data_IF_430344316103
#
_entry.id   IF_430344316103
#
_cell.length_a   1.000
_cell.length_b   1.000
_cell.length_c   1.000
_cell.angle_alpha   90.00
_cell.angle_beta   90.00
_cell.angle_gamma   90.00
#
_symmetry.space_group_name_H-M   'P 1'
#
loop_
_entity.id
_entity.type
_entity.pdbx_description
1 polymer ?
#
# COMPACT_ATOMS: atom_id res chain seq x y z
N UNK A 1 -44.12 14.27 1.78
CA UNK A 1 -43.69 15.42 0.63
C UNK A 1 -41.91 15.03 1.39
N UNK A 2 -41.27 14.80 0.65
CA UNK A 2 -39.84 14.53 1.03
C UNK A 2 -39.21 15.85 0.76
N UNK A 3 -39.01 15.84 2.15
CA UNK A 3 -37.83 17.20 1.85
C UNK A 3 -36.09 16.95 1.93
N UNK A 4 -36.05 17.59 0.90
CA UNK A 4 -34.22 17.73 0.99
C UNK A 4 -33.93 18.95 1.78
N UNK A 5 -32.99 18.26 2.82
CA UNK A 5 -32.28 19.35 3.49
C UNK A 5 -30.38 19.24 3.10
N UNK A 6 -29.60 21.03 3.50
CA UNK A 6 -28.49 20.80 2.76
C UNK A 6 -28.37 21.42 4.17
N UNK A 7 -26.86 21.53 4.43
CA UNK A 7 -26.54 22.08 5.85
C UNK A 7 -24.95 21.95 5.68
N UNK A 8 -24.28 22.93 6.16
CA UNK A 8 -22.98 23.33 6.09
C UNK A 8 -22.25 23.15 7.32
N UNK A 9 -21.22 22.31 7.12
CA UNK A 9 -20.35 22.25 8.24
C UNK A 9 -19.22 22.34 8.17
N UNK A 10 -18.15 22.91 9.51
CA UNK A 10 -16.62 22.70 9.14
C UNK A 10 -16.47 21.31 9.84
N UNK A 11 -15.68 20.87 9.56
CA UNK A 11 -14.87 19.66 10.18
C UNK A 11 -13.55 20.62 10.96
N UNK A 12 -12.89 20.08 12.40
CA UNK A 12 -11.77 20.69 13.02
C UNK A 12 -10.84 20.19 12.63
N UNK A 13 -10.91 19.46 11.62
CA UNK A 13 -9.51 18.94 10.46
C UNK A 13 -9.58 19.17 9.10
N UNK A 14 -10.49 19.71 8.39
CA UNK A 14 -10.25 20.04 7.67
C UNK A 14 -10.84 21.26 7.09
N UNK A 15 -9.57 21.98 6.13
CA UNK A 15 -9.61 23.01 5.41
C UNK A 15 -10.84 23.33 4.59
N UNK A 16 -11.49 22.26 4.18
CA UNK A 16 -12.97 22.94 2.96
C UNK A 16 -13.99 22.75 3.62
N UNK A 17 -15.36 22.98 3.10
CA UNK A 17 -16.44 22.79 4.03
C UNK A 17 -17.33 21.65 3.32
N UNK A 18 -17.74 20.74 4.55
CA UNK A 18 -18.54 19.79 3.67
C UNK A 18 -20.03 20.19 4.03
N UNK A 19 -20.72 19.78 3.05
CA UNK A 19 -21.95 19.88 2.68
C UNK A 19 -22.76 18.92 2.99
N UNK A 20 -23.62 18.75 4.29
CA UNK A 20 -24.14 17.73 4.40
C UNK A 20 -25.87 17.50 3.43
N UNK A 21 -25.87 16.93 2.78
CA UNK A 21 -27.57 16.23 2.24
C UNK A 21 -27.98 15.15 2.74
N UNK A 22 -29.11 15.73 2.95
CA UNK A 22 -30.01 14.29 3.92
C UNK A 22 -31.49 14.53 3.04
N UNK A 23 -32.18 12.98 3.39
CA UNK A 23 -33.46 12.61 2.47
C UNK A 23 -33.46 12.28 1.16
N UNK A 24 -33.90 12.80 0.36
CA UNK A 24 -34.49 12.49 -0.64
C UNK A 24 -34.55 13.74 -1.92
N UNK A 25 -33.33 13.08 -2.95
CA UNK A 25 -33.73 14.33 -4.04
C UNK A 25 -34.03 13.64 -5.46
N UNK A 26 -35.21 14.02 -5.67
CA UNK A 26 -36.24 13.97 -6.74
C UNK A 26 -36.45 14.99 -7.87
N UNK A 27 -37.21 14.41 -8.58
CA UNK A 27 -37.83 15.43 -9.89
C UNK A 27 -38.81 16.86 -9.45
N UNK A 28 -39.08 16.60 -8.13
CA UNK A 28 -39.93 17.58 -8.00
C UNK A 28 -38.87 18.64 -6.71
N UNK A 29 -38.14 18.21 -5.85
CA UNK A 29 -37.14 19.25 -5.48
C UNK A 29 -35.70 19.47 -5.99
N UNK A 30 -35.27 18.62 -6.87
CA UNK A 30 -34.29 19.01 -7.38
C UNK A 30 -33.78 20.52 -8.04
N UNK A 31 -34.34 21.26 -8.02
CA UNK A 31 -34.70 23.00 -8.73
C UNK A 31 -34.29 23.63 -6.66
N UNK A 32 -34.88 23.48 -5.78
CA UNK A 32 -34.49 23.37 -4.37
C UNK A 32 -33.47 23.04 -4.40
N UNK A 33 -32.77 21.98 -4.91
CA UNK A 33 -31.77 21.47 -4.19
C UNK A 33 -30.45 21.74 -4.66
N UNK A 34 -30.64 22.62 -6.29
CA UNK A 34 -29.78 23.36 -6.95
C UNK A 34 -29.38 25.11 -6.05
N UNK A 35 -30.70 25.32 -5.72
CA UNK A 35 -30.13 26.69 -5.34
C UNK A 35 -29.67 26.55 -3.69
N UNK A 36 -29.90 25.64 -2.77
CA UNK A 36 -29.20 25.42 -1.65
C UNK A 36 -27.49 24.77 -2.44
N UNK A 37 -27.37 24.59 -3.19
CA UNK A 37 -26.12 23.91 -3.65
C UNK A 37 -25.44 25.23 -3.80
N UNK A 38 -26.10 26.50 -4.39
CA UNK A 38 -25.49 27.62 -5.32
C UNK A 38 -25.52 28.82 -4.24
N UNK A 39 -26.48 28.44 -2.71
CA UNK A 39 -25.76 29.69 -2.29
C UNK A 39 -24.99 28.88 -1.09
N UNK A 40 -24.67 28.00 -1.64
CA UNK A 40 -23.18 27.37 -0.68
C UNK A 40 -22.19 27.41 -1.13
N UNK A 41 -21.84 27.05 -2.64
CA UNK A 41 -20.89 27.71 -3.90
C UNK A 41 -20.90 29.40 -3.66
N UNK A 42 -21.70 30.18 -3.27
CA UNK A 42 -21.59 31.49 -3.68
C UNK A 42 -20.57 31.58 -2.15
N UNK A 43 -21.11 30.93 -1.14
CA UNK A 43 -20.57 31.11 0.42
C UNK A 43 -19.12 30.63 0.29
N UNK A 44 -18.71 29.91 -0.48
CA UNK A 44 -17.41 28.89 -0.44
C UNK A 44 -16.96 29.01 -1.78
N UNK A 45 -16.27 30.39 -2.41
CA UNK A 45 -16.41 30.13 -3.95
C UNK A 45 -15.10 29.88 -4.43
N UNK A 46 -14.24 29.47 -3.48
CA UNK A 46 -12.83 28.85 -4.16
C UNK A 46 -12.82 27.31 -3.56
N UNK A 47 -12.04 26.37 -3.93
CA UNK A 47 -11.77 25.12 -3.52
C UNK A 47 -12.90 23.97 -4.06
N UNK A 48 -12.45 22.73 -3.40
CA UNK A 48 -12.99 21.46 -3.60
C UNK A 48 -14.24 21.54 -3.24
N UNK A 49 -15.42 21.05 -3.72
CA UNK A 49 -16.57 20.60 -2.96
C UNK A 49 -16.83 19.43 -2.52
N UNK A 50 -16.98 19.16 -1.32
CA UNK A 50 -17.36 18.14 -0.39
C UNK A 50 -18.50 17.49 -0.23
N UNK A 51 -19.25 17.14 -0.69
CA UNK A 51 -21.06 16.03 -0.41
C UNK A 51 -21.08 15.17 0.20
N UNK A 52 -21.31 15.23 1.47
CA UNK A 52 -21.63 14.16 2.70
C UNK A 52 -22.98 13.56 2.54
N UNK A 53 -23.13 12.77 1.86
CA UNK A 53 -24.23 11.79 1.10
C UNK A 53 -24.63 10.40 2.41
N UNK A 54 -24.03 10.72 3.52
CA UNK A 54 -24.05 9.73 4.49
C UNK A 54 -25.75 9.68 5.17
N UNK A 55 -26.99 10.68 5.10
CA UNK A 55 -28.01 10.84 5.18
C UNK A 55 -29.20 10.59 3.94
N UNK A 56 -28.31 10.63 2.33
CA UNK A 56 -28.94 10.77 1.55
C UNK A 56 -29.46 9.51 1.12
N UNK A 57 -31.41 9.22 1.19
CA UNK A 57 -31.61 7.94 0.96
C UNK A 57 -31.51 7.61 -0.71
N UNK A 58 -31.67 8.43 -1.45
CA UNK A 58 -32.16 8.65 -2.81
C UNK A 58 -31.62 9.80 -3.94
N UNK A 59 -31.10 9.29 -5.06
CA UNK A 59 -30.97 10.58 -5.41
C UNK A 59 -31.73 10.22 -7.57
N UNK A 60 -32.65 10.88 -8.13
CA UNK A 60 -33.02 10.68 -9.27
C UNK A 60 -31.81 11.63 -10.60
N UNK A 61 -32.04 11.27 -12.04
CA UNK A 61 -31.28 12.02 -13.06
C UNK A 61 -31.41 13.53 -12.64
N UNK A 62 -32.89 13.52 -11.64
CA UNK A 62 -33.14 15.33 -12.24
C UNK A 62 -31.87 16.03 -11.17
N UNK A 63 -31.39 15.05 -9.64
CA UNK A 63 -30.19 15.51 -8.96
C UNK A 63 -29.07 15.27 -9.45
N UNK A 64 -28.70 14.34 -9.95
CA UNK A 64 -27.56 13.57 -10.90
C UNK A 64 -27.02 15.20 -11.93
N UNK A 65 -28.34 15.99 -12.80
CA UNK A 65 -27.41 16.67 -13.51
C UNK A 65 -27.57 18.08 -13.07
N UNK A 66 -27.97 18.17 -11.32
CA UNK A 66 -27.49 19.26 -10.67
C UNK A 66 -26.48 19.80 -10.17
N UNK A 67 -25.68 17.86 -9.88
CA UNK A 67 -24.31 17.76 -9.66
C UNK A 67 -23.65 18.05 -10.99
N UNK A 68 -23.86 17.53 -12.07
CA UNK A 68 -23.12 17.59 -13.20
C UNK A 68 -23.21 19.43 -13.83
N UNK A 69 -23.90 19.99 -12.81
CA UNK A 69 -24.02 21.11 -13.35
C UNK A 69 -22.83 21.92 -12.70
N UNK A 70 -22.95 21.79 -11.80
CA UNK A 70 -21.95 22.41 -10.34
C UNK A 70 -20.37 21.58 -10.85
N UNK A 71 -20.22 20.55 -11.53
CA UNK A 71 -18.89 20.26 -12.28
C UNK A 71 -18.38 20.86 -13.35
N UNK A 72 -19.25 21.47 -14.41
CA UNK A 72 -19.19 22.31 -15.50
C UNK A 72 -18.96 23.81 -14.81
N UNK A 73 -18.79 24.53 -13.84
CA UNK A 73 -18.61 25.47 -13.41
C UNK A 73 -16.79 25.16 -12.99
N UNK A 74 -16.27 24.49 -13.39
CA UNK A 74 -14.49 24.52 -12.88
C UNK A 74 -14.36 23.88 -11.36
N UNK A 75 -15.31 23.06 -10.88
CA UNK A 75 -14.98 22.59 -9.64
C UNK A 75 -15.11 21.05 -9.07
N UNK A 76 -13.86 20.70 -8.46
CA UNK A 76 -13.66 19.13 -8.11
C UNK A 76 -15.20 19.04 -7.31
N UNK A 77 -15.58 17.93 -7.42
CA UNK A 77 -16.31 17.62 -6.98
C UNK A 77 -16.35 16.71 -5.94
N UNK A 78 -16.49 15.87 -4.49
CA UNK A 78 -16.19 15.12 -4.21
C UNK A 78 -17.51 14.44 -3.38
N UNK A 79 -17.88 13.81 -3.63
CA UNK A 79 -19.24 13.06 -2.93
C UNK A 79 -18.71 11.88 -1.93
N UNK A 80 -19.32 11.87 -0.24
CA UNK A 80 -18.92 10.96 0.36
C UNK A 80 -20.01 10.46 1.06
N UNK A 81 -19.65 9.02 1.54
CA UNK A 81 -20.72 8.43 2.21
C UNK A 81 -21.66 7.70 1.91
N UNK A 82 -22.24 7.86 0.58
CA UNK A 82 -23.28 7.18 -0.09
C UNK A 82 -23.84 6.39 0.41
N UNK A 83 -25.02 6.02 0.56
CA UNK A 83 -25.54 4.40 0.98
C UNK A 83 -25.06 3.41 -0.64
N UNK A 84 -25.35 2.26 -0.25
CA UNK A 84 -24.77 1.78 -1.42
C UNK A 84 -25.96 1.47 -2.79
N UNK A 85 -27.15 1.83 -2.68
CA UNK A 85 -28.04 1.74 -3.34
C UNK A 85 -27.95 3.16 -4.03
N UNK A 86 -27.94 4.33 -3.44
CA UNK A 86 -27.39 5.80 -4.19
C UNK A 86 -25.93 5.49 -4.98
N UNK A 87 -25.22 4.50 -4.33
CA UNK A 87 -23.67 4.44 -5.19
C UNK A 87 -24.28 3.59 -6.34
N UNK A 88 -24.84 2.75 -6.45
CA UNK A 88 -25.41 2.09 -7.47
C UNK A 88 -26.09 2.88 -8.68
N UNK A 89 -26.40 3.66 -8.27
CA UNK A 89 -27.17 4.86 -9.04
C UNK A 89 -26.19 5.78 -9.88
N UNK A 90 -24.83 5.83 -9.05
CA UNK A 90 -23.62 7.10 -9.94
C UNK A 90 -22.94 5.80 -10.68
N UNK A 91 -22.73 4.89 -9.99
CA UNK A 91 -22.21 3.53 -10.96
C UNK A 91 -23.47 2.89 -12.12
N UNK A 92 -24.09 2.83 -12.19
CA UNK A 92 -25.27 2.37 -13.16
C UNK A 92 -25.06 3.76 -14.37
N UNK A 93 -25.06 4.93 -13.69
CA UNK A 93 -25.24 6.19 -14.54
C UNK A 93 -23.89 6.56 -15.16
N UNK A 94 -22.55 5.74 -14.88
CA UNK A 94 -21.73 6.17 -14.88
C UNK A 94 -20.80 7.72 -14.43
N UNK A 95 -21.67 7.94 -13.02
CA UNK A 95 -20.93 9.63 -12.73
C UNK A 95 -20.06 8.82 -11.56
N UNK A 96 -19.46 7.86 -11.37
CA UNK A 96 -18.15 7.21 -10.85
C UNK A 96 -17.23 7.79 -11.41
N UNK A 97 -17.30 7.97 -12.91
CA UNK A 97 -16.03 8.52 -13.66
C UNK A 97 -15.97 10.36 -13.77
N UNK A 98 -16.77 10.61 -13.40
CA UNK A 98 -16.70 12.40 -13.58
C UNK A 98 -16.94 12.81 -12.06
N UNK A 99 -17.18 11.72 -10.79
CA UNK A 99 -16.79 12.12 -10.02
C UNK A 99 -16.35 11.56 -8.68
N UNK A 100 -15.33 11.69 -8.08
CA UNK A 100 -15.15 11.09 -6.98
C UNK A 100 -16.04 10.98 -5.89
N UNK A 101 -16.79 9.35 -6.08
CA UNK A 101 -17.74 9.05 -4.97
C UNK A 101 -17.03 7.99 -4.55
N UNK A 102 -17.70 8.50 -3.00
CA UNK A 102 -17.40 6.61 -1.92
C UNK A 102 -18.58 6.09 -1.09
N UNK A 103 -18.59 5.41 -0.87
CA UNK A 103 -19.15 4.66 0.02
C UNK A 103 -19.06 5.02 1.55
N UNK A 104 -20.62 4.94 2.08
CA UNK A 104 -20.61 5.29 4.07
C UNK A 104 -19.71 3.64 3.80
N UNK A 105 -18.64 4.13 5.25
CA UNK A 105 -17.90 3.02 5.80
C UNK A 105 -19.05 2.61 7.36
N UNK A 106 -18.72 1.22 6.75
CA UNK A 106 -19.62 0.11 8.15
C UNK A 106 -18.82 0.13 8.91
N UNK A 107 -19.23 0.68 10.25
CA UNK A 107 -18.56 0.14 11.60
C UNK A 107 -18.28 -1.11 11.98
N UNK A 108 -17.71 -1.64 12.60
CA UNK A 108 -17.53 -2.91 12.85
C UNK A 108 -16.99 -3.04 14.45
N UNK A 109 -17.38 -3.89 15.46
CA UNK A 109 -16.90 -3.79 16.60
C UNK A 109 -15.56 -5.61 16.54
N UNK A 110 -14.84 -5.13 17.24
CA UNK A 110 -13.48 -6.23 17.24
C UNK A 110 -13.66 -6.27 18.74
N UNK A 111 -14.56 -6.17 19.69
CA UNK A 111 -14.40 -6.67 21.12
C UNK A 111 -14.79 -7.90 21.22
N UNK A 112 -14.08 -8.71 21.72
CA UNK A 112 -14.22 -9.91 21.82
C UNK A 112 -13.68 -11.29 20.86
N UNK A 113 -12.91 -10.58 19.90
CA UNK A 113 -12.09 -11.15 18.94
C UNK A 113 -11.16 -11.65 18.96
N UNK A 114 -10.49 -12.72 18.51
CA UNK A 114 -9.23 -13.10 19.00
C UNK A 114 -8.63 -12.42 18.04
N UNK A 115 -7.34 -12.07 18.40
CA UNK A 115 -6.16 -11.67 17.65
C UNK A 115 -4.48 -12.41 16.99
N UNK A 116 -4.86 -12.67 15.79
CA UNK A 116 -4.57 -13.19 15.24
C UNK A 116 -2.60 -13.05 15.08
N UNK A 117 -2.57 -11.49 14.70
CA UNK A 117 -1.32 -11.13 14.41
C UNK A 117 -1.44 -9.31 15.05
N UNK A 118 0.02 -9.09 15.67
CA UNK A 118 -0.20 -7.57 15.88
C UNK A 118 1.49 -7.25 14.80
N UNK A 119 1.18 -6.29 14.55
CA UNK A 119 2.74 -5.66 13.76
C UNK A 119 3.04 -4.04 14.12
N UNK A 120 3.63 -3.35 13.14
CA UNK A 120 3.55 -2.04 12.92
C UNK A 120 2.81 -1.24 12.48
N UNK A 121 2.16 -2.22 11.50
CA UNK A 121 0.96 -1.14 10.97
C UNK A 121 -0.08 -1.62 11.32
N UNK A 122 -0.54 -1.76 13.00
CA UNK A 122 -2.09 -2.56 13.02
C UNK A 122 -2.03 -3.83 13.48
N UNK A 123 -2.97 -4.36 13.76
CA UNK A 123 -3.35 -5.93 14.40
C UNK A 123 -4.51 -6.43 13.80
N UNK A 124 -4.62 -7.87 13.60
CA UNK A 124 -5.32 -8.19 12.40
C UNK A 124 -6.20 -9.34 13.79
N UNK A 125 -7.31 -9.56 13.47
CA UNK A 125 -8.80 -9.84 14.11
C UNK A 125 -9.13 -10.65 13.51
N UNK A 126 -9.51 -12.15 13.69
CA UNK A 126 -10.54 -13.30 13.62
C UNK A 126 -12.31 -12.71 13.97
N UNK A 127 -12.24 -12.17 12.41
CA UNK A 127 -14.36 -11.93 12.98
C UNK A 127 -14.93 -12.87 12.77
N UNK A 128 -15.27 -13.94 12.18
CA UNK A 128 -15.68 -14.94 12.00
C UNK A 128 -14.90 -16.76 10.92
N UNK A 129 -15.39 -17.77 10.93
CA UNK A 129 -14.65 -18.60 10.40
C UNK A 129 -13.85 -18.38 8.87
N UNK A 130 -14.38 -17.61 8.28
CA UNK A 130 -14.12 -17.15 6.92
C UNK A 130 -13.14 -15.54 6.67
N UNK A 131 -13.39 -14.45 7.71
CA UNK A 131 -12.72 -13.62 7.76
C UNK A 131 -12.20 -12.95 8.57
N UNK A 132 -10.85 -12.18 7.78
CA UNK A 132 -10.31 -11.45 9.02
C UNK A 132 -10.46 -9.96 8.77
N UNK A 133 -9.84 -9.26 10.01
CA UNK A 133 -10.23 -7.50 9.44
C UNK A 133 -8.29 -7.13 10.23
N UNK A 134 -7.60 -6.79 9.14
CA UNK A 134 -6.50 -5.65 9.91
C UNK A 134 -6.70 -4.74 9.92
N UNK A 135 -7.12 -4.19 11.56
CA UNK A 135 -6.87 -2.97 11.51
C UNK A 135 -5.83 -1.83 11.88
N UNK A 136 -5.66 -0.83 11.14
CA UNK A 136 -4.67 0.43 11.28
C UNK A 136 -4.30 0.50 12.69
N UNK A 137 -3.57 1.34 13.11
CA UNK A 137 -2.94 2.25 13.96
C UNK A 137 -3.48 3.51 14.16
N UNK A 138 -3.83 3.64 15.53
CA UNK A 138 -4.74 5.15 15.42
C UNK A 138 -4.01 6.40 14.41
N UNK A 139 -5.40 7.16 13.92
CA UNK A 139 -4.46 7.93 13.12
C UNK A 139 -4.51 7.57 11.75
N UNK A 140 -4.20 6.70 11.57
CA UNK A 140 -4.13 6.43 9.92
C UNK A 140 -5.16 6.90 9.19
N UNK A 141 -5.08 7.78 8.01
CA UNK A 141 -6.25 8.16 7.13
C UNK A 141 -6.79 7.35 6.61
N UNK A 142 -7.95 7.33 6.49
CA UNK A 142 -8.76 6.81 5.51
C UNK A 142 -8.30 6.18 3.91
N UNK A 143 -7.29 7.50 3.36
CA UNK A 143 -7.16 7.10 1.85
C UNK A 143 -6.13 6.28 1.71
N UNK A 144 -5.03 6.16 2.76
CA UNK A 144 -4.05 5.04 3.21
C UNK A 144 -4.66 3.62 2.78
N UNK A 145 -5.85 3.51 3.79
CA UNK A 145 -6.61 2.45 3.84
C UNK A 145 -7.06 2.09 3.06
N UNK A 146 -7.57 2.59 1.87
CA UNK A 146 -8.44 2.52 0.80
C UNK A 146 -7.28 2.39 0.14
N UNK A 147 -6.36 2.45 -0.38
CA UNK A 147 -4.96 2.81 -1.32
C UNK A 147 -4.48 1.45 -0.94
N UNK A 148 -4.30 1.16 0.25
CA UNK A 148 -3.99 -0.66 0.83
C UNK A 148 -5.11 -1.78 -0.31
N UNK A 149 -6.44 -1.28 0.65
CA UNK A 149 -7.64 -2.57 -0.20
C UNK A 149 -7.61 -2.78 -1.37
N UNK A 150 -7.19 -1.23 -2.35
CA UNK A 150 -7.74 -1.06 -3.52
C UNK A 150 -6.42 -1.97 -4.39
N UNK A 151 -5.00 -1.35 -4.00
CA UNK A 151 -3.92 -2.43 -4.43
C UNK A 151 -3.89 -3.74 -4.41
N UNK A 152 -4.63 -4.21 -3.39
CA UNK A 152 -5.14 -5.99 -2.92
C UNK A 152 -5.56 -6.34 -3.71
N UNK A 153 -7.32 -5.52 -4.27
CA UNK A 153 -7.57 -5.92 -5.09
C UNK A 153 -7.38 -5.94 -6.66
N UNK A 154 -6.55 -5.04 -7.27
CA UNK A 154 -6.24 -4.79 -8.44
C UNK A 154 -4.83 -6.08 -8.40
N UNK A 155 -4.42 -6.30 -7.46
CA UNK A 155 -3.19 -7.41 -7.38
C UNK A 155 -3.67 -8.77 -7.77
N UNK A 156 -5.20 -8.85 -6.85
CA UNK A 156 -6.31 -9.82 -7.27
C UNK A 156 -6.82 -9.87 -8.96
N UNK A 157 -6.68 -9.66 -9.39
CA UNK A 157 -7.45 -9.05 -11.16
C UNK A 157 -6.59 -9.23 -11.78
N UNK A 158 -5.19 -9.11 -11.49
CA UNK A 158 -4.24 -9.32 -12.10
C UNK A 158 -3.78 -11.07 -12.15
N UNK A 159 -4.20 -11.70 -11.33
CA UNK A 159 -4.07 -13.31 -10.93
C UNK A 159 -2.70 -13.08 -10.01
N UNK A 160 -2.68 -12.22 -9.56
CA UNK A 160 -1.09 -12.44 -8.31
C UNK A 160 -1.91 -12.87 -7.29
N UNK A 161 -1.71 -14.81 -6.57
CA UNK A 161 -2.03 -15.03 -5.69
C UNK A 161 -1.93 -14.37 -4.19
N UNK A 162 -3.22 -13.83 -3.74
CA UNK A 162 -3.42 -13.28 -2.81
C UNK A 162 -4.94 -13.56 -2.25
N UNK A 163 -5.03 -12.97 -0.58
CA UNK A 163 -6.44 -12.91 -0.36
C UNK A 163 -7.38 -11.55 -1.05
N UNK A 164 -8.36 -11.95 -0.76
CA UNK A 164 -9.49 -11.43 -1.50
C UNK A 164 -9.91 -10.34 -0.54
N UNK A 165 -9.79 -8.79 -0.80
CA UNK A 165 -9.78 -7.88 -0.04
C UNK A 165 -11.62 -7.29 0.20
N UNK A 166 -12.11 -7.24 0.70
CA UNK A 166 -13.67 -7.15 1.18
C UNK A 166 -13.90 -5.76 0.96
N UNK A 167 -14.05 -5.21 2.46
CA UNK A 167 -14.20 -3.60 2.38
C UNK A 167 -13.54 -3.03 3.45
N UNK A 168 -13.35 -1.75 3.44
CA UNK A 168 -12.90 -0.88 4.39
C UNK A 168 -14.03 -0.65 5.09
N UNK A 169 -13.41 -0.50 6.90
CA UNK A 169 -14.72 -0.44 7.92
C UNK A 169 -14.03 0.39 8.90
N UNK A 170 -14.53 1.28 9.77
CA UNK A 170 -14.23 1.80 10.77
C UNK A 170 -14.46 0.79 12.19
N UNK A 171 -13.13 0.89 12.64
CA UNK A 171 -13.28 0.21 14.05
C UNK A 171 -12.99 1.51 15.18
N UNK A 172 -13.53 1.69 15.98
CA UNK A 172 -13.57 2.61 17.06
C UNK A 172 -13.29 3.74 16.29
N UNK A 173 -11.99 4.17 16.62
CA UNK A 173 -11.55 5.60 16.08
C UNK A 173 -10.23 5.46 15.40
N UNK A 174 -10.27 3.87 14.61
CA UNK A 174 -9.56 3.39 13.51
C UNK A 174 -10.03 3.29 12.46
N UNK A 175 -9.66 2.40 11.64
CA UNK A 175 -9.98 1.68 9.75
C UNK A 175 -9.17 0.31 9.90
N UNK A 176 -10.30 -0.51 9.12
CA UNK A 176 -9.63 -1.85 9.19
C UNK A 176 -9.86 -1.90 7.82
N UNK A 177 -9.60 -3.06 6.79
CA UNK A 177 -9.68 -4.00 5.95
C UNK A 177 -10.41 -5.15 6.54
N UNK A 178 -11.68 -5.60 5.69
CA UNK A 178 -11.70 -6.94 5.70
C UNK A 178 -11.13 -7.73 4.37
N UNK A 179 -10.87 -8.72 5.32
CA UNK A 179 -10.13 -9.86 4.22
C UNK A 179 -10.51 -11.53 4.13
N UNK A 180 -10.00 -12.00 3.30
CA UNK A 180 -10.72 -13.46 3.24
C UNK A 180 -9.81 -14.17 4.41
N UNK A 181 -9.91 -15.12 5.39
CA UNK A 181 -9.29 -16.17 6.24
C UNK A 181 -8.94 -16.79 5.61
N UNK A 182 -7.47 -16.97 5.20
CA UNK A 182 -6.92 -18.02 4.76
C UNK A 182 -6.27 -18.97 5.52
N UNK A 183 -7.01 -20.40 5.27
CA UNK A 183 -6.05 -21.65 6.27
C UNK A 183 -4.71 -21.76 5.70
N UNK A 184 -3.88 -20.90 6.49
CA UNK A 184 -2.35 -20.91 6.27
C UNK A 184 -1.46 -21.18 7.24
N UNK A 185 -0.19 -21.06 6.99
CA UNK A 185 0.77 -20.89 8.03
C UNK A 185 1.48 -20.23 7.10
N UNK A 186 2.34 -18.96 7.89
CA UNK A 186 4.02 -18.19 6.88
C UNK A 186 4.70 -18.89 6.53
N UNK A 187 5.27 -19.00 5.70
CA UNK A 187 6.61 -19.29 5.19
C UNK A 187 7.21 -19.45 6.41
N UNK A 188 7.57 -18.28 7.01
CA UNK A 188 8.91 -17.90 8.04
C UNK A 188 8.88 -18.61 9.10
N UNK A 189 7.15 -19.11 9.35
CA UNK A 189 6.59 -19.67 10.82
C UNK A 189 7.15 -21.27 10.09
N UNK A 190 6.71 -21.84 9.41
CA UNK A 190 6.75 -23.66 8.94
C UNK A 190 8.24 -23.76 8.79
N UNK A 191 9.30 -22.60 8.47
CA UNK A 191 10.83 -22.44 8.18
C UNK A 191 11.40 -22.44 9.25
N UNK A 192 10.85 -21.83 10.71
CA UNK A 192 10.61 -21.32 11.87
C UNK A 192 11.16 -23.20 12.33
N UNK A 193 9.99 -23.70 12.54
CA UNK A 193 9.70 -24.77 12.70
C UNK A 193 10.26 -26.21 12.45
N UNK A 194 10.56 -25.74 10.71
CA UNK A 194 10.93 -27.04 10.61
C UNK A 194 12.23 -26.32 9.00
N UNK A 195 13.48 -26.29 9.68
CA UNK A 195 14.36 -25.69 8.94
C UNK A 195 14.78 -26.38 7.95
N UNK A 196 14.76 -27.86 7.67
CA UNK A 196 15.11 -29.12 6.60
C UNK A 196 14.11 -29.02 6.02
N UNK A 197 12.70 -28.44 5.62
CA UNK A 197 11.83 -28.16 4.48
C UNK A 197 12.57 -27.03 3.37
N UNK A 198 13.40 -26.04 3.97
CA UNK A 198 13.53 -25.16 3.26
C UNK A 198 13.48 -25.44 0.95
N UNK A 199 14.15 -26.56 1.18
CA UNK A 199 14.46 -27.26 -0.24
C UNK A 199 13.16 -27.62 -0.94
N UNK A 200 11.80 -27.63 -0.25
CA UNK A 200 10.73 -28.59 -0.35
C UNK A 200 9.94 -26.61 -1.30
N UNK A 201 10.04 -25.92 -0.40
CA UNK A 201 9.38 -24.58 -0.91
C UNK A 201 9.83 -23.68 -1.54
N UNK A 202 11.44 -23.45 -1.47
CA UNK A 202 12.06 -22.78 -2.29
C UNK A 202 11.83 -22.57 -3.90
N UNK A 203 11.27 -23.69 -4.55
CA UNK A 203 11.02 -23.62 -5.56
C UNK A 203 9.51 -23.25 -5.93
N UNK A 204 8.82 -23.12 -5.12
CA UNK A 204 7.40 -22.64 -5.03
C UNK A 204 7.40 -20.82 -4.78
N UNK A 205 8.37 -20.58 -3.84
CA UNK A 205 8.24 -19.45 -3.45
C UNK A 205 9.30 -19.01 -4.73
N UNK A 206 10.18 -19.03 -5.52
CA UNK A 206 10.79 -18.08 -6.91
C UNK A 206 9.98 -18.53 -7.91
N UNK A 207 8.80 -19.59 -7.79
CA UNK A 207 7.87 -19.36 -8.88
C UNK A 207 6.86 -18.30 -8.82
N UNK A 208 6.57 -17.82 -7.54
CA UNK A 208 5.78 -17.32 -7.20
C UNK A 208 5.97 -15.54 -7.14
N UNK A 209 7.34 -15.73 -7.58
CA UNK A 209 8.40 -14.35 -7.14
C UNK A 209 7.87 -14.41 -9.34
N UNK A 210 8.85 -15.40 -9.52
CA UNK A 210 8.76 -15.07 -10.93
C UNK A 210 7.43 -14.18 -11.81
N UNK A 211 5.99 -15.13 -11.36
CA UNK A 211 4.89 -14.75 -11.49
C UNK A 211 4.68 -13.45 -11.26
N UNK A 212 5.01 -12.65 -10.40
CA UNK A 212 4.77 -11.36 -9.94
C UNK A 212 5.35 -10.32 -11.24
N UNK A 213 6.71 -10.87 -10.75
CA UNK A 213 7.83 -10.16 -12.05
C UNK A 213 7.64 -10.44 -13.43
N UNK A 214 6.62 -11.32 -13.47
CA UNK A 214 6.13 -11.30 -15.24
C UNK A 214 4.68 -10.60 -15.00
N UNK A 215 4.22 -10.03 -14.51
CA UNK A 215 2.98 -9.93 -14.44
C UNK A 215 3.11 -7.97 -14.59
N UNK A 216 2.26 -7.79 -15.76
CA UNK A 216 2.61 -6.13 -16.22
C UNK A 216 1.60 -5.41 -15.17
N UNK A 217 2.03 -4.77 -14.72
CA UNK A 217 1.10 -3.38 -13.83
C UNK A 217 0.70 -1.82 -14.90
N UNK A 218 0.25 -1.28 -14.42
CA UNK A 218 0.06 -0.01 -14.94
C UNK A 218 0.02 1.33 -14.11
N UNK A 219 0.25 2.60 -14.63
CA UNK A 219 0.93 3.61 -14.09
C UNK A 219 -0.22 4.50 -13.53
N UNK A 220 -1.88 4.15 -13.65
CA UNK A 220 -2.89 4.78 -13.23
C UNK A 220 -3.16 3.67 -12.47
N UNK A 221 -3.01 2.25 -12.03
CA UNK A 221 -3.21 1.27 -11.12
C UNK A 221 -2.05 1.27 -9.58
N UNK A 222 -0.85 1.16 -9.98
CA UNK A 222 0.28 0.88 -9.54
C UNK A 222 1.21 2.38 -9.72
N UNK A 223 1.64 2.72 -7.92
CA UNK A 223 2.60 3.54 -8.05
C UNK A 223 3.82 3.36 -8.68
N UNK A 224 4.64 4.06 -9.10
CA UNK A 224 6.31 3.82 -9.21
C UNK A 224 7.11 3.62 -8.32
N UNK A 225 8.00 2.18 -8.49
CA UNK A 225 8.91 2.32 -7.25
C UNK A 225 10.01 3.28 -7.36
N UNK A 226 10.15 4.11 -8.39
CA UNK A 226 11.41 5.07 -8.72
C UNK A 226 10.83 5.83 -7.49
N UNK A 227 9.49 6.62 -8.09
CA UNK A 227 8.69 7.68 -7.13
C UNK A 227 8.46 7.58 -6.18
N UNK A 228 8.42 5.75 -5.32
CA UNK A 228 8.45 5.96 -4.04
C UNK A 228 9.77 5.81 -3.28
N UNK A 229 10.92 5.69 -4.03
CA UNK A 229 12.12 5.88 -3.72
C UNK A 229 12.57 7.07 -3.35
N UNK A 230 12.24 7.59 -4.24
CA UNK A 230 12.52 9.51 -4.65
C UNK A 230 11.78 10.00 -3.35
N UNK A 231 11.01 9.61 -3.36
CA UNK A 231 9.78 10.56 -2.08
C UNK A 231 10.56 10.10 -0.98
N UNK A 232 11.27 8.91 -0.41
CA UNK A 232 11.75 8.29 0.20
C UNK A 232 12.83 9.13 0.49
N UNK A 233 14.09 9.15 -0.29
CA UNK A 233 15.51 9.91 -0.23
C UNK A 233 14.81 11.74 0.11
N UNK A 234 13.48 11.98 -0.85
CA UNK A 234 13.53 13.49 -0.78
C UNK A 234 13.42 13.70 0.56
N UNK A 235 12.52 13.06 1.66
CA UNK A 235 12.00 12.81 3.08
C UNK A 235 13.05 12.88 3.60
N UNK A 236 14.44 12.22 3.71
CA UNK A 236 15.69 12.00 4.22
C UNK A 236 16.36 13.12 4.02
N UNK A 237 16.28 13.98 2.79
CA UNK A 237 17.14 14.83 2.55
C UNK A 237 18.04 15.97 3.37
N UNK A 238 16.93 15.87 4.52
CA UNK A 238 17.18 17.20 5.79
C UNK A 238 18.34 16.41 6.59
N UNK A 239 18.53 15.32 6.45
CA UNK A 239 19.73 14.60 7.21
C UNK A 239 20.44 14.42 6.59
N UNK A 240 21.54 14.69 4.73
CA UNK A 240 21.91 14.60 4.17
C UNK A 240 23.01 15.61 3.53
N UNK A 241 23.57 15.37 3.24
CA UNK A 241 24.56 16.37 1.95
C UNK A 241 23.62 16.71 0.42
N UNK A 242 23.38 17.58 -0.23
CA UNK A 242 22.99 17.75 -1.19
C UNK A 242 23.87 16.98 -2.26
N UNK A 243 25.28 16.39 -2.09
CA UNK A 243 26.06 15.56 -3.09
C UNK A 243 25.24 13.99 -2.86
N UNK A 244 25.14 13.52 -1.73
CA UNK A 244 24.87 12.54 -1.28
C UNK A 244 23.43 12.38 -1.70
N UNK A 245 22.27 12.89 -1.65
CA UNK A 245 21.05 13.30 -2.10
C UNK A 245 20.96 13.04 -3.58
N UNK A 246 21.80 13.83 -4.78
CA UNK A 246 21.82 13.77 -5.66
C UNK A 246 22.66 12.26 -6.48
N UNK A 247 22.88 11.52 -5.68
CA UNK A 247 23.88 9.77 -5.91
C UNK A 247 22.64 9.12 -5.45
N UNK A 248 22.43 9.42 -4.85
CA UNK A 248 21.15 8.15 -4.29
C UNK A 248 20.18 7.95 -5.46
N UNK A 249 19.77 9.49 -5.79
CA UNK A 249 18.69 10.14 -6.84
C UNK A 249 19.04 8.99 -7.99
N UNK A 250 20.51 9.58 -8.38
CA UNK A 250 20.99 8.65 -10.05
C UNK A 250 21.45 7.12 -9.56
N UNK A 251 21.21 6.91 -8.61
CA UNK A 251 21.37 5.43 -8.27
C UNK A 251 20.21 5.03 -8.61
N UNK A 252 19.28 5.04 -7.86
CA UNK A 252 17.50 4.72 -8.54
C UNK A 252 16.91 4.89 -9.96
N UNK A 253 17.66 6.29 -10.80
CA UNK A 253 17.30 6.33 -12.36
C UNK A 253 17.81 5.33 -13.11
N UNK A 254 19.09 5.05 -12.30
CA UNK A 254 20.37 4.38 -13.42
C UNK A 254 19.15 2.77 -13.31
N UNK A 255 18.26 2.74 -12.48
CA UNK A 255 17.48 1.05 -12.40
C UNK A 255 16.90 1.05 -14.01
N UNK A 256 16.52 -0.14 -14.99
CA UNK A 256 15.93 -0.19 -15.87
C UNK A 256 14.83 0.30 -15.37
N UNK A 257 14.06 0.89 -16.36
CA UNK A 257 12.18 1.13 -16.66
C UNK A 257 11.51 -0.59 -16.61
N UNK A 258 10.82 -0.76 -15.88
CA UNK A 258 9.71 -1.79 -16.34
C UNK A 258 8.97 -1.30 -15.69
N UNK A 259 7.24 -1.94 -16.58
CA UNK A 259 5.83 -2.17 -15.66
C UNK A 259 5.37 -3.56 -15.69
N UNK A 260 6.48 -3.78 -14.42
CA UNK A 260 6.18 -4.92 -13.78
C UNK A 260 5.59 -5.11 -12.46
N UNK A 261 5.04 -5.69 -11.92
CA UNK A 261 4.62 -5.35 -10.52
C UNK A 261 5.43 -6.07 -9.81
N UNK A 262 5.85 -5.34 -8.23
CA UNK A 262 6.66 -5.90 -7.32
C UNK A 262 6.07 -5.65 -5.73
N UNK A 263 5.97 -6.41 -5.12
CA UNK A 263 5.69 -6.06 -3.69
C UNK A 263 5.82 -5.44 -2.93
N UNK A 264 7.36 -4.89 -3.11
CA UNK A 264 7.99 -3.80 -2.00
C UNK A 264 8.10 -3.96 -0.75
N UNK A 265 7.79 -5.37 -0.35
CA UNK A 265 7.74 -5.51 1.00
C UNK A 265 8.11 -7.46 1.35
N UNK A 266 9.09 -7.56 0.47
CA UNK A 266 8.63 -9.29 0.20
C UNK A 266 9.67 -10.12 1.02
N UNK A 267 8.86 -10.68 2.55
CA UNK A 267 9.73 -11.64 3.05
C UNK A 267 9.27 -12.54 3.85
N UNK A 268 9.44 -14.13 3.94
CA UNK A 268 8.79 -15.09 4.45
C UNK A 268 7.58 -15.11 5.49
N UNK A 269 7.51 -13.70 6.29
CA UNK A 269 6.70 -13.60 6.59
C UNK A 269 5.23 -13.06 5.96
N UNK A 270 5.42 -12.82 5.02
CA UNK A 270 4.41 -12.10 4.06
C UNK A 270 4.02 -13.21 3.13
N UNK A 271 4.30 -14.47 3.29
CA UNK A 271 4.17 -15.52 2.26
C UNK A 271 3.58 -16.70 2.91
N UNK A 272 1.85 -16.82 2.57
CA UNK A 272 1.22 -17.69 3.50
C UNK A 272 1.60 -18.74 2.56
N UNK A 273 1.22 -20.46 2.59
CA UNK A 273 1.41 -21.43 2.40
C UNK A 273 0.01 -22.30 2.42
N UNK A 274 -0.69 -22.50 2.04
CA UNK A 274 -2.17 -23.01 1.52
C UNK A 274 -1.84 -24.30 1.20
N UNK A 275 -2.99 -25.09 0.99
CA UNK A 275 -3.50 -26.66 0.41
C UNK A 275 -3.43 -26.05 -1.26
N UNK A 276 -3.70 -24.93 -1.68
CA UNK A 276 -3.24 -24.59 -3.00
C UNK A 276 -2.37 -24.04 -3.54
N UNK A 277 -1.34 -23.70 -2.58
CA UNK A 277 0.09 -23.00 -3.68
C UNK A 277 0.26 -21.70 -2.32
N UNK A 278 1.34 -21.18 -2.30
CA UNK A 278 1.76 -20.08 -2.09
C UNK A 278 1.09 -18.61 -2.40
N UNK A 279 0.70 -18.29 -1.45
CA UNK A 279 -0.16 -16.67 -1.72
C UNK A 279 0.75 -15.83 -0.86
N UNK A 280 0.51 -14.00 -1.33
CA UNK A 280 1.31 -12.96 -0.69
C UNK A 280 0.30 -12.56 -0.04
N UNK A 281 0.78 -12.03 1.13
CA UNK A 281 0.39 -11.11 2.07
C UNK A 281 0.41 -9.69 2.07
N UNK A 282 0.00 -8.57 2.61
CA UNK A 282 0.44 -6.84 2.82
C UNK A 282 0.93 -6.35 1.56
N UNK A 283 0.21 -6.17 0.88
CA UNK A 283 0.20 -5.93 -0.39
C UNK A 283 0.67 -4.31 -0.46
N UNK A 284 0.85 -3.12 0.70
CA UNK A 284 0.41 -2.03 0.73
C UNK A 284 1.69 -1.37 0.69
N UNK A 285 3.09 -1.70 0.39
CA UNK A 285 4.06 -1.10 -0.56
C UNK A 285 4.11 -1.82 -2.02
N UNK A 286 3.38 -2.51 -2.92
CA UNK A 286 2.83 -2.86 -3.82
C UNK A 286 2.94 -1.99 -5.40
N UNK A 287 3.89 -1.96 -6.08
CA UNK A 287 4.40 -0.77 -7.52
C UNK A 287 4.83 -2.17 -8.27
N UNK A 288 4.98 -0.73 -9.62
CA UNK A 288 5.36 -1.23 -10.50
C UNK A 288 6.76 -0.79 -10.59
N UNK A 289 7.68 -1.51 -11.06
CA UNK A 289 9.40 -1.79 -11.37
C UNK A 289 10.14 -2.43 -11.46
N UNK A 290 11.46 -2.54 -11.55
CA UNK A 290 12.32 -3.68 -12.06
C UNK A 290 12.05 -4.46 -10.84
N UNK A 291 12.14 -6.00 -10.96
CA UNK A 291 12.30 -6.56 -10.11
C UNK A 291 13.53 -6.94 -9.30
N UNK A 292 14.35 -5.87 -9.44
CA UNK A 292 15.23 -5.59 -8.66
C UNK A 292 14.84 -5.03 -7.07
N UNK A 293 13.92 -4.24 -7.44
CA UNK A 293 13.29 -3.40 -6.38
C UNK A 293 12.90 -4.75 -5.22
N UNK A 294 11.96 -5.64 -5.56
CA UNK A 294 12.17 -7.01 -4.42
C UNK A 294 13.71 -7.58 -3.74
N UNK A 295 13.90 -7.97 -4.86
CA UNK A 295 15.53 -8.37 -4.89
C UNK A 295 16.35 -7.51 -3.57
N UNK A 296 16.68 -6.51 -4.21
CA UNK A 296 17.27 -5.29 -3.04
C UNK A 296 16.56 -5.62 -1.58
N UNK A 297 15.18 -5.47 -1.35
CA UNK A 297 14.79 -5.72 -0.17
C UNK A 297 14.72 -6.89 0.53
N UNK A 298 14.93 -8.39 0.08
CA UNK A 298 15.29 -9.11 0.13
C UNK A 298 16.48 -9.17 0.42
N UNK A 299 17.58 -9.06 0.08
CA UNK A 299 18.55 -8.93 0.39
C UNK A 299 19.22 -7.71 1.73
N UNK A 300 18.14 -6.95 1.87
CA UNK A 300 18.73 -6.03 3.03
C UNK A 300 17.63 -7.21 4.50
N UNK A 301 17.02 -7.86 4.11
CA UNK A 301 16.22 -8.31 4.93
C UNK A 301 16.74 -9.71 5.04
N UNK A 302 17.45 -10.74 4.41
CA UNK A 302 17.06 -11.81 4.73
C UNK A 302 19.09 -12.28 4.92
N UNK A 303 19.68 -10.82 4.15
CA UNK A 303 21.34 -11.10 4.15
C UNK A 303 21.93 -10.01 5.13
N UNK A 304 21.57 -8.82 4.92
CA UNK A 304 22.20 -7.75 5.80
C UNK A 304 21.86 -7.85 6.98
N UNK A 305 20.80 -7.71 7.02
CA UNK A 305 19.80 -7.91 8.10
C UNK A 305 20.33 -8.86 9.33
N UNK A 306 20.44 -10.15 8.95
CA UNK A 306 20.73 -11.38 9.64
C UNK A 306 22.37 -11.12 9.53
N UNK A 307 22.96 -10.67 9.31
CA UNK A 307 24.57 -10.76 9.44
C UNK A 307 24.86 -9.46 10.58
N UNK A 308 24.58 -8.19 10.12
CA UNK A 308 24.93 -6.91 11.26
C UNK A 308 23.62 -7.01 12.41
N UNK A 309 22.48 -7.56 12.11
CA UNK A 309 21.86 -7.63 13.38
C UNK A 309 20.89 -8.51 13.93
N UNK A 310 21.36 -10.24 13.94
CA UNK A 310 20.95 -11.17 14.34
C UNK A 310 19.43 -11.35 15.17
N UNK A 311 19.64 -10.34 16.48
CA UNK A 311 18.77 -10.77 17.09
C UNK A 311 17.57 -9.97 16.80
N UNK A 312 17.62 -9.03 16.10
CA UNK A 312 16.55 -8.38 15.16
C UNK A 312 16.18 -9.15 14.36
N UNK A 313 16.68 -9.70 13.61
CA UNK A 313 16.13 -10.06 12.24
C UNK A 313 15.50 -11.85 13.11
N UNK A 314 15.99 -12.29 13.97
CA UNK A 314 15.39 -13.28 14.72
C UNK A 314 13.93 -12.51 15.42
N UNK A 315 13.75 -11.45 15.69
CA UNK A 315 12.56 -11.34 15.98
C UNK A 315 11.46 -10.37 15.01
N UNK A 316 11.84 -10.04 14.17
CA UNK A 316 11.30 -9.16 13.13
C UNK A 316 11.04 -10.30 11.99
N UNK A 317 11.54 -11.21 11.49
CA UNK A 317 11.43 -12.10 10.67
C UNK A 317 11.79 -13.44 10.40
N UNK A 318 12.68 -14.32 11.31
CA UNK A 318 12.61 -15.42 11.47
C UNK A 318 14.13 -15.39 11.96
N UNK A 319 15.19 -16.98 12.18
CA UNK A 319 16.17 -17.34 12.44
C UNK A 319 17.27 -16.70 11.35
N UNK A 320 18.21 -16.04 11.56
CA UNK A 320 19.27 -15.60 11.09
C UNK A 320 20.12 -16.63 9.69
N UNK A 321 19.70 -17.66 9.93
CA UNK A 321 20.45 -18.80 9.27
C UNK A 321 19.36 -19.65 8.43
N UNK A 322 18.27 -19.40 8.94
CA UNK A 322 17.29 -19.67 7.81
C UNK A 322 17.09 -18.30 6.56
N UNK A 323 17.47 -17.47 7.48
CA UNK A 323 16.94 -16.51 6.14
C UNK A 323 18.16 -16.33 5.00
N UNK A 324 19.86 -16.56 6.05
CA UNK A 324 20.88 -16.56 4.69
C UNK A 324 20.50 -17.50 4.03
N UNK A 325 20.14 -18.68 4.32
CA UNK A 325 19.95 -20.16 3.74
C UNK A 325 18.88 -19.71 2.53
N UNK A 326 17.23 -19.45 2.89
CA UNK A 326 16.49 -19.01 2.15
C UNK A 326 17.11 -17.87 1.19
N UNK A 327 17.76 -17.00 1.14
CA UNK A 327 18.34 -15.84 0.27
C UNK A 327 19.18 -16.71 -1.15
N UNK A 328 20.29 -17.61 -0.51
CA UNK A 328 20.98 -18.23 -1.22
C UNK A 328 20.65 -18.98 -2.24
N UNK A 329 19.14 -19.85 -1.82
CA UNK A 329 18.54 -20.75 -2.48
C UNK A 329 17.79 -19.86 -3.45
N UNK A 330 17.39 -19.18 -2.91
CA UNK A 330 16.44 -18.04 -3.72
C UNK A 330 16.92 -17.60 -5.04
N UNK A 331 18.26 -16.67 -4.64
CA UNK A 331 18.98 -16.19 -5.52
C UNK A 331 19.36 -17.29 -6.57
N UNK A 332 20.11 -18.13 -6.14
CA UNK A 332 20.53 -19.48 -7.00
C UNK A 332 19.29 -19.51 -7.97
N UNK A 333 18.18 -20.09 -8.22
CA UNK A 333 16.77 -20.88 -8.16
C UNK A 333 15.97 -19.29 -9.26
N UNK A 334 16.36 -17.77 -8.51
CA UNK A 334 15.92 -16.93 -9.54
C UNK A 334 16.48 -16.82 -11.19
N UNK A 335 17.62 -17.02 -10.72
CA UNK A 335 18.89 -17.08 -11.89
C UNK A 335 19.44 -18.03 -12.53
N UNK A 336 18.80 -19.42 -12.77
CA UNK A 336 19.00 -20.63 -13.11
C UNK A 336 20.75 -20.58 -14.18
N UNK A 337 20.65 -19.58 -15.21
CA UNK A 337 21.20 -19.55 -16.25
C UNK A 337 22.91 -18.42 -15.99
N UNK A 338 22.74 -18.22 -14.25
CA UNK A 338 23.98 -17.32 -14.37
C UNK A 338 25.01 -18.36 -13.45
N UNK A 339 26.36 -18.32 -14.03
CA UNK A 339 27.21 -19.12 -13.61
C UNK A 339 27.80 -18.74 -12.07
N UNK A 340 28.92 -19.80 -11.39
CA UNK A 340 28.68 -19.11 -9.91
C UNK A 340 29.62 -17.52 -9.78
N UNK A 341 30.21 -17.06 -10.87
CA UNK A 341 30.84 -15.93 -11.00
C UNK A 341 29.82 -14.98 -10.99
N UNK A 342 29.38 -14.87 -12.25
CA UNK A 342 28.12 -13.95 -12.50
C UNK A 342 27.18 -13.92 -10.85
N UNK A 343 26.68 -15.03 -10.71
CA UNK A 343 25.74 -15.14 -9.35
C UNK A 343 26.35 -14.21 -8.10
N UNK A 344 27.72 -14.46 -7.82
CA UNK A 344 28.52 -13.85 -6.66
C UNK A 344 28.10 -12.04 -7.38
N UNK A 345 28.85 -11.91 -8.74
CA UNK A 345 28.71 -10.32 -8.81
C UNK A 345 27.47 -10.10 -9.10
N UNK A 346 26.51 -10.46 -9.11
CA UNK A 346 24.87 -9.93 -8.85
C UNK A 346 24.20 -9.97 -7.85
N UNK A 347 24.77 -11.09 -6.64
CA UNK A 347 24.56 -10.81 -5.41
C UNK A 347 25.34 -9.64 -4.85
N UNK A 348 26.30 -9.43 -5.01
CA UNK A 348 27.28 -8.26 -5.00
C UNK A 348 26.79 -6.53 -4.98
N UNK A 349 26.17 -6.38 -6.19
CA UNK A 349 25.39 -5.53 -6.65
C UNK A 349 23.76 -5.29 -5.62
N UNK A 350 23.08 -6.57 -5.68
CA UNK A 350 21.97 -6.60 -4.87
C UNK A 350 22.46 -6.03 -3.40
N UNK A 351 23.58 -6.55 -2.55
CA UNK A 351 23.52 -6.31 -1.54
C UNK A 351 24.51 -4.79 -1.22
N UNK A 352 24.35 -4.34 -2.31
CA UNK A 352 24.93 -3.13 -2.48
C UNK A 352 23.59 -1.39 -2.87
N UNK A 353 23.24 -2.16 -3.35
CA UNK A 353 21.59 -1.33 -3.45
C UNK A 353 20.80 -1.58 -2.16
N UNK A 354 20.66 -2.31 -1.62
CA UNK A 354 20.04 -2.86 -0.20
C UNK A 354 20.79 -1.94 0.86
N UNK A 355 21.92 -1.37 0.64
CA UNK A 355 22.05 -0.46 1.81
C UNK A 355 21.40 1.11 1.40
N UNK A 356 20.86 1.41 0.05
CA UNK A 356 19.63 2.32 0.64
C UNK A 356 18.70 2.11 1.13
N UNK A 357 18.19 0.84 2.20
CA UNK A 357 17.28 1.05 3.06
C UNK A 357 17.86 1.77 4.36
N UNK A 358 19.43 2.06 4.58
CA UNK A 358 19.60 2.71 5.61
C UNK A 358 19.61 4.07 5.23
N UNK A 359 19.74 4.81 3.99
CA UNK A 359 19.14 6.18 3.57
C UNK A 359 17.69 6.22 3.47
N UNK A 360 17.30 5.47 3.32
CA UNK A 360 15.25 5.88 3.66
C UNK A 360 14.90 5.19 5.26
N UNK A 361 15.25 5.41 5.73
CA UNK A 361 15.23 4.44 7.02
C UNK A 361 14.26 5.42 7.70
N UNK A 362 14.38 6.70 7.89
CA UNK A 362 13.71 7.94 8.31
C UNK A 362 11.69 7.93 7.82
N UNK A 363 12.29 7.89 6.76
CA UNK A 363 10.89 7.48 5.96
C UNK A 363 9.67 6.14 6.44
N UNK A 364 10.44 4.99 5.93
CA UNK A 364 9.67 3.81 6.57
C UNK A 364 9.54 3.54 8.08
N UNK A 365 10.46 4.27 8.94
CA UNK A 365 10.13 4.17 10.11
C UNK A 365 10.10 5.34 11.16
N UNK A 366 8.69 6.16 10.44
CA UNK A 366 8.36 7.64 11.18
C UNK A 366 9.04 8.07 12.50
N UNK A 367 8.65 6.84 13.33
CA UNK A 367 8.62 6.53 14.72
C UNK A 367 10.72 6.68 15.53
N UNK A 368 10.99 6.55 14.49
CA UNK A 368 12.85 6.49 14.89
C UNK A 368 13.42 7.45 15.74
N UNK A 369 14.07 7.60 16.54
CA UNK A 369 14.33 8.23 17.18
C UNK A 369 16.02 8.82 16.68
N UNK A 370 16.34 10.16 16.85
CA UNK A 370 17.16 10.83 16.39
C UNK A 370 18.66 9.98 16.42
N UNK A 371 19.10 9.59 17.17
CA UNK A 371 19.78 8.51 17.04
C UNK A 371 20.15 7.61 16.66
N UNK A 372 18.69 6.40 16.84
CA UNK A 372 18.58 5.67 15.13
C UNK A 372 18.44 5.95 13.74
N UNK A 373 18.48 7.25 13.60
CA UNK A 373 18.42 8.16 12.29
C UNK A 373 20.11 8.00 11.82
N UNK A 374 20.30 8.53 12.76
CA UNK A 374 21.72 8.61 12.67
C UNK A 374 22.74 7.58 12.75
N UNK A 375 22.82 6.56 13.35
CA UNK A 375 23.04 5.43 12.77
C UNK A 375 22.35 4.65 11.40
N UNK A 376 21.70 4.78 10.79
CA UNK A 376 21.02 4.14 9.46
C UNK A 376 22.60 5.04 8.59
N UNK A 377 22.00 6.14 9.07
CA UNK A 377 22.86 7.26 7.99
C UNK A 377 24.37 7.33 8.32
N UNK A 378 25.09 6.97 9.44
CA UNK A 378 26.00 6.57 9.21
C UNK A 378 26.61 5.11 8.45
N UNK A 379 25.73 4.03 8.76
CA UNK A 379 25.91 3.05 7.86
C UNK A 379 26.07 2.85 6.60
N UNK A 380 25.43 4.01 6.14
CA UNK A 380 24.85 4.40 4.90
C UNK A 380 26.55 5.27 4.05
N UNK A 381 26.69 5.87 5.02
CA UNK A 381 28.01 6.83 5.03
C UNK A 381 29.42 6.10 4.86
N UNK A 382 29.60 4.80 5.43
CA UNK A 382 30.90 4.05 5.60
C UNK A 382 30.25 2.32 4.49
N UNK A 383 29.01 2.25 4.18
CA UNK A 383 29.00 1.03 3.16
C UNK A 383 28.56 1.66 1.97
N UNK A 384 27.44 2.70 1.70
CA UNK A 384 27.12 2.71 0.18
C UNK A 384 27.71 3.97 -0.34
N UNK A 385 27.93 5.29 0.25
CA UNK A 385 28.70 5.96 -0.48
C UNK A 385 30.32 5.65 -1.20
N UNK A 386 31.37 4.97 -0.42
CA UNK A 386 32.55 4.43 -1.01
C UNK A 386 32.14 4.22 -2.64
N UNK A 387 31.20 3.34 -2.33
CA UNK A 387 30.67 2.23 -3.61
C UNK A 387 29.66 3.19 -4.41
N UNK A 388 28.77 3.70 -3.92
CA UNK A 388 27.75 4.02 -5.25
C UNK A 388 27.31 3.87 -6.59
N UNK A 389 29.05 5.08 -6.83
CA UNK A 389 29.39 5.49 -8.50
C UNK A 389 29.64 4.20 -9.29
N UNK A 390 30.02 3.20 -8.38
CA UNK A 390 30.57 1.60 -9.00
C UNK A 390 28.71 0.33 -8.83
N UNK A 391 28.00 1.21 -8.25
CA UNK A 391 26.92 0.85 -8.72
C UNK A 391 25.79 1.38 -9.61
N UNK A 392 25.64 2.42 -9.54
CA UNK A 392 25.41 3.63 -11.11
C UNK A 392 25.37 3.00 -12.47
N UNK A 393 24.02 1.88 -12.98
CA UNK A 393 24.23 1.29 -14.47
C UNK A 393 24.27 0.42 -14.36
N UNK A 394 24.52 -0.38 -13.12
CA UNK A 394 24.98 -1.73 -12.64
C UNK A 394 24.59 -2.84 -13.30
N UNK A 395 23.09 -2.40 -12.99
CA UNK A 395 21.52 -3.34 -13.45
C UNK A 395 21.75 -3.76 -14.88
N UNK A 396 21.93 -4.65 -15.64
CA UNK A 396 21.76 -4.95 -16.74
C UNK A 396 21.36 -6.51 -17.03
N UNK A 397 20.15 -7.08 -16.14
CA UNK A 397 19.78 -8.12 -16.41
C UNK A 397 17.93 -7.97 -16.61
#
# INVERSE_FOLDING_TARGET
MSNVSVETKFGSEMSEPVIICSGRIDSVNASEFAGKLDECCEKYPEGSLILDFERLDYISSAGLRVLLGLSEKNRSLEIIGTSPEVYDIFETTGFVELFSVSKKIKSVSVEGCEIISQGASGSVYLIDTDTIIKVFMPGEKLSVVQQERNTAQKAFLKGIPTAISYDVVKVGDSYGILYEMLKAQSLANILTEHPARIEEYVNDYVDLLRQLHSTSGDRGSFTSMKDIYHEAIDYSAKYLDDKDVRKCKALIDSIPDRDTLVHGDLHPGNIMVTDAGMMMIDLSRMGIGHPVFDLLEMAASHKNLAESAPDVARMLIGPPEMLLRLWDLTLRNYFPDKSGEELKKTEKQLLGFARLANVIAPFIGPTLSEEQIEGFLNEARVNLFPIIDDLIGSIDW
#
